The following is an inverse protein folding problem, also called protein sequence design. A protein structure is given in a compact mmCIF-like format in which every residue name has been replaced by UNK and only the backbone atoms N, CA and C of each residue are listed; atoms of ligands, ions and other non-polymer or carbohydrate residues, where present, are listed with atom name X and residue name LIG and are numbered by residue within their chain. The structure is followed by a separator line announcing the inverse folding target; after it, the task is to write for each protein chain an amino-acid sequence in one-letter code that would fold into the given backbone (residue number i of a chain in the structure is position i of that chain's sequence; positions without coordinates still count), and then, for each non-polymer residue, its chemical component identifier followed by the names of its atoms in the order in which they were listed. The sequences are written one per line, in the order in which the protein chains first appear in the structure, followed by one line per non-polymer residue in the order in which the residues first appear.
data_IF_103480574462
#
_entry.id   IF_103480574462
#
_cell.length_a   1.000
_cell.length_b   1.000
_cell.length_c   1.000
_cell.angle_alpha   90.00
_cell.angle_beta   90.00
_cell.angle_gamma   90.00
#
_symmetry.space_group_name_H-M   'P 1'
#
loop_
_entity.id
_entity.type
_entity.pdbx_description
1 polymer ?
#
# COMPACT_ATOMS: atom_id res chain seq x y z
N UNK A 1 16.97 -9.23 -50.83
CA UNK A 1 16.21 -8.19 -49.84
C UNK A 1 14.97 -8.87 -49.30
N UNK A 2 14.48 -9.76 -50.22
CA UNK A 2 13.06 -10.63 -49.91
C UNK A 2 13.47 -11.67 -48.72
N UNK A 3 14.38 -12.81 -48.99
CA UNK A 3 14.43 -13.26 -48.57
C UNK A 3 14.94 -13.05 -46.57
N UNK A 4 15.67 -12.07 -46.64
CA UNK A 4 16.19 -11.56 -45.32
C UNK A 4 14.92 -10.88 -44.49
N UNK A 5 13.86 -10.67 -45.28
CA UNK A 5 12.81 -9.66 -44.97
C UNK A 5 12.00 -10.75 -44.47
N UNK A 6 11.94 -12.35 -44.98
CA UNK A 6 11.10 -13.06 -44.58
C UNK A 6 11.80 -14.05 -43.90
N UNK A 7 12.74 -14.14 -43.77
CA UNK A 7 13.45 -14.39 -42.48
C UNK A 7 12.92 -13.74 -40.84
N UNK A 8 13.22 -12.36 -41.06
CA UNK A 8 12.99 -11.42 -39.85
C UNK A 8 11.28 -11.52 -39.72
N UNK A 9 10.35 -11.83 -40.46
CA UNK A 9 9.30 -11.84 -40.10
C UNK A 9 8.59 -13.19 -39.20
N UNK A 10 9.49 -14.32 -40.13
CA UNK A 10 9.23 -15.51 -39.31
C UNK A 10 9.70 -15.79 -38.00
N UNK A 11 10.98 -14.94 -37.66
CA UNK A 11 11.66 -14.86 -36.13
C UNK A 11 10.49 -13.84 -34.94
N UNK A 12 9.53 -13.07 -36.01
CA UNK A 12 8.42 -12.26 -34.55
C UNK A 12 7.49 -13.05 -34.40
N UNK A 13 7.07 -14.19 -35.28
CA UNK A 13 5.79 -15.10 -35.20
C UNK A 13 5.78 -16.08 -33.75
N UNK A 14 6.93 -16.11 -33.08
CA UNK A 14 6.92 -16.84 -32.12
C UNK A 14 6.52 -15.99 -31.07
N UNK A 15 5.31 -16.77 -30.54
CA UNK A 15 4.62 -16.78 -29.26
C UNK A 15 5.44 -16.88 -28.34
N UNK A 16 5.87 -15.91 -27.09
CA UNK A 16 6.15 -15.36 -26.41
C UNK A 16 5.26 -15.79 -25.25
N UNK A 17 5.23 -17.24 -24.49
CA UNK A 17 4.31 -17.44 -23.63
C UNK A 17 4.47 -17.04 -22.15
N UNK A 18 4.18 -16.41 -21.77
CA UNK A 18 4.17 -15.67 -20.08
C UNK A 18 4.01 -16.72 -19.82
N UNK A 19 4.47 -17.27 -19.07
CA UNK A 19 4.64 -18.56 -18.34
C UNK A 19 3.91 -18.39 -16.76
N UNK A 20 2.47 -18.50 -16.63
CA UNK A 20 2.14 -18.56 -15.40
C UNK A 20 3.48 -18.73 -14.10
N UNK A 21 3.04 -18.44 -13.69
CA UNK A 21 4.46 -18.64 -11.91
C UNK A 21 3.54 -19.76 -11.11
N UNK A 22 3.84 -20.81 -11.78
CA UNK A 22 3.08 -22.29 -11.09
C UNK A 22 3.68 -22.67 -9.58
N UNK A 23 3.02 -22.17 -8.25
CA UNK A 23 3.62 -22.79 -7.12
C UNK A 23 3.61 -23.86 -6.60
N UNK A 24 4.51 -24.89 -5.97
CA UNK A 24 4.89 -25.96 -5.73
C UNK A 24 4.92 -26.38 -3.98
N UNK A 25 3.67 -27.21 -3.52
CA UNK A 25 4.47 -27.55 -2.01
C UNK A 25 4.48 -29.06 -1.89
N UNK A 26 5.78 -29.09 -0.49
CA UNK A 26 6.25 -30.21 -0.12
C UNK A 26 6.07 -30.41 0.81
N UNK A 27 5.13 -31.55 1.20
CA UNK A 27 4.74 -31.57 2.61
C UNK A 27 5.71 -32.81 3.31
N UNK A 28 6.63 -32.78 4.39
CA UNK A 28 7.10 -33.66 4.81
C UNK A 28 6.74 -33.88 6.59
N UNK A 29 7.54 -34.36 7.19
CA UNK A 29 7.43 -34.41 8.25
C UNK A 29 7.58 -32.77 9.95
N UNK A 30 7.81 -32.03 8.49
CA UNK A 30 7.39 -30.42 9.07
C UNK A 30 6.30 -29.36 8.76
N UNK A 31 6.42 -28.34 8.77
CA UNK A 31 5.57 -26.89 7.69
C UNK A 31 5.81 -27.42 6.46
N UNK A 32 4.60 -27.50 5.61
CA UNK A 32 4.40 -27.47 4.12
C UNK A 32 5.69 -26.64 3.84
N UNK A 33 6.77 -26.88 2.50
CA UNK A 33 7.10 -25.72 1.99
C UNK A 33 6.69 -25.09 0.69
N UNK A 34 7.18 -23.70 0.25
CA UNK A 34 6.41 -23.68 -1.07
C UNK A 34 7.74 -22.98 -1.94
N UNK A 35 7.54 -23.39 -3.17
CA UNK A 35 8.47 -23.09 -4.11
C UNK A 35 7.80 -22.94 -5.95
N UNK A 36 8.98 -22.21 -6.27
CA UNK A 36 8.24 -21.46 -7.70
C UNK A 36 9.38 -22.84 -8.14
N UNK A 37 9.98 -23.56 -8.00
CA UNK A 37 10.51 -24.60 -9.12
C UNK A 37 9.71 -26.65 -8.58
N UNK A 38 10.18 -27.03 -9.29
CA UNK A 38 9.30 -28.40 -9.54
C UNK A 38 10.62 -29.12 -8.30
N UNK A 39 9.83 -29.84 -7.38
CA UNK A 39 10.62 -30.58 -6.91
C UNK A 39 10.28 -31.88 -6.45
N UNK A 40 10.95 -33.31 -6.41
CA UNK A 40 10.51 -34.47 -5.89
C UNK A 40 9.61 -34.25 -4.75
N UNK A 41 8.62 -35.14 -5.30
CA UNK A 41 7.36 -34.84 -3.88
C UNK A 41 6.65 -33.86 -3.98
N UNK A 42 6.85 -33.11 -4.88
CA UNK A 42 5.92 -31.74 -4.42
C UNK A 42 4.83 -31.76 -5.73
N UNK A 43 3.72 -30.91 -5.09
CA UNK A 43 2.41 -31.15 -5.89
C UNK A 43 2.13 -29.61 -5.92
N UNK A 44 2.12 -29.44 -7.76
CA UNK A 44 1.50 -28.19 -7.84
C UNK A 44 -0.05 -27.47 -7.40
N UNK A 45 0.01 -25.65 -6.48
CA UNK A 45 -1.15 -25.35 -6.21
C UNK A 45 -1.39 -24.85 -6.66
N UNK A 46 -2.86 -24.77 -7.54
CA UNK A 46 -3.60 -23.46 -8.08
C UNK A 46 -3.97 -22.42 -6.86
N UNK A 47 -3.15 -21.27 -7.21
CA UNK A 47 -3.35 -20.27 -6.21
C UNK A 47 -4.65 -19.22 -6.31
N UNK A 48 -5.38 -19.13 -5.48
CA UNK A 48 -6.57 -18.08 -5.88
C UNK A 48 -5.90 -16.84 -6.99
N UNK A 49 -7.28 -16.14 -7.29
CA UNK A 49 -6.41 -15.06 -8.35
C UNK A 49 -6.28 -13.86 -6.82
N UNK A 50 -5.25 -12.80 -7.34
CA UNK A 50 -4.35 -12.18 -6.51
C UNK A 50 -6.06 -10.92 -6.20
N UNK A 51 -6.17 -10.31 -5.08
CA UNK A 51 -7.37 -10.04 -4.63
C UNK A 51 -6.68 -8.11 -5.35
N UNK A 52 -7.31 -8.03 -6.25
CA UNK A 52 -7.60 -6.62 -6.84
C UNK A 52 -8.88 -5.48 -6.06
N UNK A 53 -8.36 -4.63 -5.69
CA UNK A 53 -9.53 -3.67 -5.81
C UNK A 53 -9.56 -2.45 -6.76
N UNK A 54 -10.41 -2.12 -7.40
CA UNK A 54 -10.83 -1.01 -8.16
C UNK A 54 -10.70 0.08 -8.00
N UNK A 55 -9.38 0.85 -8.39
CA UNK A 55 -9.45 2.31 -7.56
C UNK A 55 -10.35 3.10 -7.75
N UNK A 56 -10.74 3.61 -6.52
CA UNK A 56 -12.00 4.28 -6.00
C UNK A 56 -11.60 5.69 -6.67
N UNK A 57 -12.80 6.40 -7.71
CA UNK A 57 -12.82 7.23 -8.43
C UNK A 57 -12.29 8.67 -7.73
N UNK A 58 -11.26 9.41 -7.49
CA UNK A 58 -11.41 10.57 -6.75
C UNK A 58 -12.14 11.73 -7.36
N UNK A 59 -13.17 11.96 -6.18
CA UNK A 59 -14.23 13.08 -6.61
C UNK A 59 -13.16 14.28 -6.14
N UNK A 60 -12.69 15.21 -7.49
CA UNK A 60 -12.18 16.65 -6.56
C UNK A 60 -13.00 17.24 -5.64
N UNK A 61 -12.35 17.15 -4.30
CA UNK A 61 -12.70 18.18 -3.54
C UNK A 61 -12.87 19.57 -3.86
N UNK A 62 -13.91 19.59 -3.91
CA UNK A 62 -14.33 21.29 -3.76
C UNK A 62 -13.67 21.93 -2.59
N UNK A 63 -12.93 22.36 -2.23
CA UNK A 63 -12.28 23.14 -1.63
C UNK A 63 -13.01 24.82 -1.28
N UNK A 64 -14.12 24.21 -0.57
CA UNK A 64 -14.47 25.68 0.09
C UNK A 64 -14.36 25.72 1.16
N UNK A 65 -13.71 26.94 1.56
CA UNK A 65 -12.91 27.84 2.92
C UNK A 65 -14.35 27.38 3.52
N UNK A 66 -14.25 26.98 4.61
CA UNK A 66 -14.96 26.98 5.74
C UNK A 66 -14.54 27.92 6.88
N UNK A 67 -14.87 29.30 6.81
CA UNK A 67 -14.93 30.53 7.29
C UNK A 67 -14.98 29.90 8.98
N UNK A 68 -14.27 29.99 9.93
CA UNK A 68 -14.03 29.61 11.27
C UNK A 68 -14.33 30.86 11.45
N UNK A 69 -15.06 31.04 11.49
CA UNK A 69 -16.07 31.90 13.25
C UNK A 69 -16.20 31.35 14.68
N UNK A 70 -14.67 31.56 15.03
CA UNK A 70 -14.68 30.99 16.35
C UNK A 70 -14.37 32.35 17.37
N UNK A 71 -15.68 33.22 17.67
CA UNK A 71 -15.45 34.08 18.53
C UNK A 71 -14.70 33.82 20.03
N UNK A 72 -13.35 34.92 20.00
CA UNK A 72 -13.04 35.63 21.51
C UNK A 72 -12.93 34.65 22.60
N UNK A 73 -11.81 33.81 22.65
CA UNK A 73 -10.91 33.98 23.76
C UNK A 73 -9.37 34.34 23.55
N UNK A 74 -8.90 34.41 24.41
CA UNK A 74 -7.20 34.91 24.37
C UNK A 74 -6.83 33.15 23.91
N UNK A 75 -6.51 32.34 22.93
CA UNK A 75 -5.68 31.32 23.14
C UNK A 75 -4.81 31.92 23.22
N UNK A 76 -3.65 31.23 24.13
CA UNK A 76 -2.29 31.49 24.35
C UNK A 76 -1.87 30.88 22.83
N UNK A 77 -0.87 31.86 22.37
CA UNK A 77 -0.15 31.39 21.29
C UNK A 77 0.26 30.21 21.06
N UNK A 78 -0.62 29.05 20.54
CA UNK A 78 0.44 27.42 20.40
C UNK A 78 1.26 27.61 19.60
N UNK A 79 2.04 27.09 19.91
CA UNK A 79 3.74 26.83 19.01
C UNK A 79 3.03 26.05 17.71
N UNK A 80 3.92 26.85 16.60
CA UNK A 80 3.33 25.88 15.38
C UNK A 80 3.59 25.02 14.78
N UNK A 81 3.09 24.08 14.79
CA UNK A 81 3.75 23.10 14.09
C UNK A 81 4.79 23.05 13.12
N UNK A 82 6.68 22.68 13.74
CA UNK A 82 7.81 22.84 12.61
C UNK A 82 7.61 21.33 11.71
N UNK A 83 7.09 19.90 12.43
CA UNK A 83 7.19 18.76 11.40
C UNK A 83 6.58 18.11 11.87
N UNK A 84 6.09 17.34 10.60
CA UNK A 84 5.11 15.89 10.71
C UNK A 84 4.97 15.16 9.51
N UNK A 85 5.94 13.97 10.70
CA UNK A 85 5.77 13.28 9.42
C UNK A 85 6.16 11.81 9.64
N UNK A 86 5.19 10.73 8.76
CA UNK A 86 5.39 8.92 9.49
C UNK A 86 6.69 8.48 8.83
N UNK A 87 7.27 7.65 10.59
CA UNK A 87 8.02 7.20 10.30
C UNK A 87 7.95 5.93 10.01
N UNK A 88 7.08 5.16 10.66
CA UNK A 88 6.48 3.60 10.14
C UNK A 88 5.01 3.94 9.84
N UNK A 89 4.90 3.25 8.14
CA UNK A 89 5.87 2.41 6.99
C UNK A 89 6.68 3.35 6.96
N UNK A 90 7.92 2.91 5.92
CA UNK A 90 9.00 3.91 5.49
C UNK A 90 7.92 4.40 3.80
N UNK A 91 8.20 5.24 3.39
CA UNK A 91 7.41 5.88 2.00
C UNK A 91 8.11 4.67 1.20
N UNK A 92 7.12 4.24 0.22
CA UNK A 92 7.16 2.99 -0.48
C UNK A 92 7.39 1.91 -0.03
N UNK A 93 7.25 2.02 1.22
CA UNK A 93 7.65 0.41 1.93
C UNK A 93 6.84 -0.52 2.01
N UNK A 94 7.22 -1.48 2.07
CA UNK A 94 5.79 -2.82 2.19
C UNK A 94 5.26 -2.85 3.45
N UNK A 95 4.43 -3.31 3.63
CA UNK A 95 3.86 -3.61 5.13
C UNK A 95 3.34 -4.85 4.92
N UNK A 96 3.90 -6.12 5.95
CA UNK A 96 2.80 -7.07 6.29
C UNK A 96 1.60 -6.95 6.37
N UNK A 97 0.99 -6.85 5.49
CA UNK A 97 -0.50 -6.89 6.23
C UNK A 97 -1.29 -7.88 6.01
N UNK A 98 -0.76 -8.82 5.71
CA UNK A 98 -1.31 -10.63 6.39
C UNK A 98 -2.10 -11.11 7.34
N UNK A 99 -1.87 -10.40 8.94
CA UNK A 99 -2.18 -9.82 9.76
C UNK A 99 -3.69 -9.01 9.80
N UNK A 100 -3.95 -8.40 8.81
CA UNK A 100 -4.91 -7.52 8.98
C UNK A 100 -4.86 -5.97 9.83
N UNK A 101 -3.61 -5.96 10.29
CA UNK A 101 -2.84 -5.15 10.96
C UNK A 101 -1.67 -4.51 10.82
N UNK A 102 -1.96 -3.14 11.18
CA UNK A 102 -0.28 -2.79 10.87
C UNK A 102 0.31 -1.10 11.65
N UNK A 103 1.22 -1.11 12.05
CA UNK A 103 1.29 0.08 13.15
C UNK A 103 1.91 1.48 12.10
N UNK A 104 1.00 2.37 12.35
CA UNK A 104 1.35 3.98 12.00
C UNK A 104 2.00 4.72 13.25
N UNK A 105 3.44 4.95 12.94
CA UNK A 105 4.13 5.88 13.88
C UNK A 105 4.36 6.86 13.04
N UNK A 106 3.91 8.07 13.81
CA UNK A 106 4.28 9.72 13.33
C UNK A 106 5.23 10.23 14.63
N UNK A 107 6.24 11.57 14.10
CA UNK A 107 6.99 12.03 14.54
C UNK A 107 5.96 13.23 14.70
N UNK A 108 5.67 14.46 15.49
CA UNK A 108 5.06 15.72 15.61
C UNK A 108 6.29 16.47 16.31
N UNK A 109 6.73 17.58 15.78
CA UNK A 109 6.93 18.48 16.29
C UNK A 109 6.77 20.29 16.29
N UNK A 110 6.24 21.22 17.61
CA UNK A 110 6.41 20.30 19.16
C UNK A 110 5.64 19.17 19.19
N UNK A 111 5.53 18.83 20.49
CA UNK A 111 4.55 17.34 20.89
C UNK A 111 3.05 17.93 20.83
N UNK A 112 1.98 16.97 20.05
CA UNK A 112 1.00 17.08 19.87
C UNK A 112 0.19 17.96 20.99
N UNK A 113 -0.54 19.21 20.68
CA UNK A 113 -0.97 19.81 22.19
C UNK A 113 -2.49 19.37 22.01
N UNK A 114 -2.10 18.28 23.13
CA UNK A 114 -3.81 17.80 23.56
C UNK A 114 -4.68 18.70 24.18
N UNK A 115 -4.07 19.55 24.77
CA UNK A 115 -4.09 20.47 26.06
C UNK A 115 -5.51 21.56 25.47
N UNK A 116 -4.96 21.67 23.72
CA UNK A 116 -5.69 22.37 22.42
C UNK A 116 -6.74 21.83 21.82
N UNK A 117 -6.60 20.62 22.29
CA UNK A 117 -8.28 19.65 21.12
C UNK A 117 -6.81 19.29 20.28
N UNK A 118 -6.19 19.78 19.85
CA UNK A 118 -5.94 18.93 18.80
C UNK A 118 -5.55 17.38 18.75
N UNK A 119 -5.82 16.68 17.32
CA UNK A 119 -5.83 15.64 17.30
C UNK A 119 -4.70 14.81 15.59
N UNK A 120 -4.36 13.91 15.99
CA UNK A 120 -4.24 13.03 14.72
C UNK A 120 -5.25 12.41 13.70
N UNK A 121 -5.53 12.01 12.31
CA UNK A 121 -6.70 11.60 12.08
C UNK A 121 -5.68 10.55 10.52
N UNK A 122 -5.89 9.13 10.43
CA UNK A 122 -4.81 8.59 9.59
C UNK A 122 -6.03 8.31 8.38
N UNK A 123 -5.60 8.25 7.39
CA UNK A 123 -6.07 7.83 6.36
C UNK A 123 -5.47 6.79 5.40
N UNK A 124 -6.12 5.73 5.16
CA UNK A 124 -5.51 4.67 3.46
C UNK A 124 -6.06 4.92 2.23
N UNK A 125 -5.32 5.14 1.56
CA UNK A 125 -6.14 5.51 0.07
C UNK A 125 -6.98 6.77 -0.07
N UNK A 126 -6.72 7.79 1.10
CA UNK A 126 -8.26 8.81 1.13
C UNK A 126 -8.74 8.61 1.79
N UNK A 127 -9.00 7.75 2.58
CA UNK A 127 -10.28 6.94 3.24
C UNK A 127 -9.65 7.12 4.73
N UNK A 128 -10.52 8.01 5.57
CA UNK A 128 -9.87 7.87 7.31
C UNK A 128 -10.31 6.46 7.70
N UNK A 129 -9.40 5.69 8.64
CA UNK A 129 -9.77 4.86 9.32
C UNK A 129 -10.98 5.05 10.46
N UNK A 130 -11.42 6.05 10.83
CA UNK A 130 -12.53 6.34 11.54
C UNK A 130 -11.94 6.25 13.11
N UNK A 131 -10.68 6.60 13.29
CA UNK A 131 -9.97 6.65 14.55
C UNK A 131 -9.00 8.12 14.84
N UNK A 132 -9.68 8.86 15.50
CA UNK A 132 -8.75 9.84 16.13
C UNK A 132 -8.49 9.34 16.76
N UNK A 133 -6.60 10.59 17.08
CA UNK A 133 -5.80 10.34 18.21
C UNK A 133 -5.91 11.46 19.08
N UNK A 134 -6.36 11.71 20.27
CA UNK A 134 -5.93 12.46 21.25
C UNK A 134 -5.38 12.44 22.41
#
# INVERSE_FOLDING_TARGET
MRQRLLLHLLLFALPTSAAEQEVFVTRGAGSPVFSDRPQPGAKAVTLPPINVVEPLPVSKADASPRSSEEEGRPQAATPAYRSFRIVSPEDNGSVAANSALFDVRVVVEPPLQLGAGHAIEVSVNGQAVGQRFT
#
